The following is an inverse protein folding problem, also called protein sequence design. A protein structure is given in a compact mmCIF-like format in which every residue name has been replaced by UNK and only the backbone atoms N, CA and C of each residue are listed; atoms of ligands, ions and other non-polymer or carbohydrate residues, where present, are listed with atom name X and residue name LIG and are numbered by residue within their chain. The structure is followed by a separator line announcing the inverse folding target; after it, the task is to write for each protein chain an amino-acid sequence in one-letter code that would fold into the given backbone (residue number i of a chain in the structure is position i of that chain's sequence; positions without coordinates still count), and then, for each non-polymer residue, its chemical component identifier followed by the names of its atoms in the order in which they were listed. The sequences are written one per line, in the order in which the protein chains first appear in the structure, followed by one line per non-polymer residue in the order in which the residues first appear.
data_IF_919176867371
#
_entry.id   IF_919176867371
#
_cell.length_a   1.000
_cell.length_b   1.000
_cell.length_c   1.000
_cell.angle_alpha   90.00
_cell.angle_beta   90.00
_cell.angle_gamma   90.00
#
_symmetry.space_group_name_H-M   'P 1'
#
loop_
_entity.id
_entity.type
_entity.pdbx_description
1 polymer ?
#
# COMPACT_ATOMS: atom_id res chain seq x y z
N UNK A 1 -63.93 33.73 -39.40
CA UNK A 1 -64.25 33.76 -37.46
C UNK A 1 -63.00 34.48 -36.86
N UNK A 2 -63.20 35.04 -35.85
CA UNK A 2 -62.70 35.88 -34.96
C UNK A 2 -61.15 35.83 -34.53
N UNK A 3 -60.35 36.58 -34.71
CA UNK A 3 -59.81 37.80 -33.95
C UNK A 3 -59.16 37.04 -32.94
N UNK A 4 -57.22 37.86 -32.79
CA UNK A 4 -56.84 39.07 -32.69
C UNK A 4 -55.48 38.70 -32.30
N UNK A 5 -54.75 39.90 -33.33
CA UNK A 5 -53.91 40.54 -32.50
C UNK A 5 -52.30 39.66 -31.88
N UNK A 6 -50.76 40.32 -32.35
CA UNK A 6 -50.41 42.01 -32.56
C UNK A 6 -48.97 41.46 -33.08
N UNK A 7 -48.25 41.73 -34.17
CA UNK A 7 -47.36 42.83 -34.05
C UNK A 7 -46.17 43.29 -33.03
N UNK A 8 -45.31 43.31 -33.27
CA UNK A 8 -44.10 43.54 -34.75
C UNK A 8 -42.87 43.69 -33.53
N UNK A 9 -42.07 43.59 -34.84
CA UNK A 9 -40.63 44.37 -35.02
C UNK A 9 -39.66 44.08 -33.91
N UNK A 10 -38.72 44.20 -33.63
CA UNK A 10 -37.06 44.08 -33.92
C UNK A 10 -36.85 46.01 -33.21
N UNK A 11 -35.96 45.75 -32.54
CA UNK A 11 -34.42 46.39 -32.69
C UNK A 11 -34.53 47.72 -31.70
N UNK A 12 -33.42 47.41 -30.48
CA UNK A 12 -32.56 48.60 -29.79
C UNK A 12 -33.26 48.84 -28.46
N UNK A 13 -32.18 49.41 -27.74
CA UNK A 13 -31.33 49.23 -27.35
C UNK A 13 -30.70 49.73 -25.60
N UNK A 14 -30.33 48.25 -25.16
CA UNK A 14 -29.29 49.13 -23.84
C UNK A 14 -29.75 49.39 -22.76
N UNK A 15 -29.08 48.94 -21.84
CA UNK A 15 -29.13 48.69 -20.27
C UNK A 15 -29.24 49.03 -19.26
N UNK A 16 -29.53 47.66 -18.67
CA UNK A 16 -28.84 47.43 -17.37
C UNK A 16 -28.29 46.85 -17.41
N UNK A 17 -26.39 46.56 -17.51
CA UNK A 17 -25.89 45.80 -17.39
C UNK A 17 -25.53 45.24 -15.83
N UNK A 18 -25.41 43.57 -15.75
CA UNK A 18 -24.98 42.95 -14.56
C UNK A 18 -23.97 41.98 -15.24
N UNK A 19 -22.92 41.93 -15.00
CA UNK A 19 -22.21 40.94 -16.00
C UNK A 19 -22.43 39.50 -15.39
N UNK A 20 -22.70 38.95 -16.19
CA UNK A 20 -22.65 37.14 -16.16
C UNK A 20 -22.09 37.20 -17.24
N UNK A 21 -20.76 37.22 -17.39
CA UNK A 21 -19.42 36.61 -17.73
C UNK A 21 -19.30 34.98 -17.29
N UNK A 22 -19.89 34.85 -16.47
CA UNK A 22 -19.67 33.10 -15.57
C UNK A 22 -20.01 32.08 -16.30
N UNK A 23 -20.89 32.60 -17.61
CA UNK A 23 -21.41 31.08 -17.88
C UNK A 23 -20.57 29.76 -18.49
N UNK A 24 -19.53 29.98 -18.69
CA UNK A 24 -18.66 28.82 -18.79
C UNK A 24 -17.28 28.20 -17.79
N UNK A 25 -17.79 29.23 -16.73
CA UNK A 25 -16.87 28.62 -15.34
C UNK A 25 -17.29 27.69 -14.37
N UNK A 26 -18.85 28.25 -14.46
CA UNK A 26 -19.32 28.12 -13.50
C UNK A 26 -19.59 29.31 -11.98
N UNK A 27 -20.49 28.81 -10.90
CA UNK A 27 -20.46 29.70 -10.16
C UNK A 27 -19.10 29.63 -9.41
N UNK A 28 -18.50 30.65 -8.59
CA UNK A 28 -17.34 30.30 -7.99
C UNK A 28 -17.58 29.96 -6.56
N UNK A 29 -17.34 28.94 -5.89
CA UNK A 29 -17.27 28.26 -4.43
C UNK A 29 -16.27 29.13 -4.24
N UNK A 30 -14.61 28.55 -4.21
CA UNK A 30 -13.42 29.61 -3.36
C UNK A 30 -13.02 30.52 -3.41
N UNK A 31 -13.29 31.63 -3.04
CA UNK A 31 -12.09 32.59 -2.95
C UNK A 31 -10.76 32.30 -2.08
N UNK A 32 -9.61 32.81 -2.93
CA UNK A 32 -8.16 32.76 -2.12
C UNK A 32 -7.13 33.81 -2.66
N UNK A 33 -7.13 34.55 -2.13
CA UNK A 33 -6.04 35.72 -3.13
C UNK A 33 -6.71 36.76 -4.35
N UNK A 34 -6.10 36.72 -5.13
CA UNK A 34 -6.72 36.87 -6.53
C UNK A 34 -7.38 35.74 -7.55
N UNK A 35 -6.81 34.50 -6.85
CA UNK A 35 -7.99 33.45 -6.96
C UNK A 35 -9.09 33.01 -7.16
N UNK A 36 -10.21 32.42 -8.10
CA UNK A 36 -11.48 32.00 -7.77
C UNK A 36 -11.21 30.48 -8.52
N UNK A 37 -11.68 29.73 -7.34
CA UNK A 37 -12.04 28.14 -7.95
C UNK A 37 -13.89 28.04 -8.09
N UNK A 38 -14.04 27.57 -9.25
CA UNK A 38 -15.69 27.48 -9.47
C UNK A 38 -16.13 25.82 -8.76
N UNK A 39 -17.61 25.74 -8.81
CA UNK A 39 -17.96 24.84 -8.11
C UNK A 39 -18.23 23.38 -9.03
N UNK A 40 -17.40 23.96 -10.51
CA UNK A 40 -17.21 22.54 -11.56
C UNK A 40 -16.07 21.95 -11.31
N UNK A 41 -14.95 23.11 -10.96
CA UNK A 41 -13.81 22.31 -10.49
C UNK A 41 -13.73 21.64 -9.57
N UNK A 42 -14.52 22.03 -8.06
CA UNK A 42 -14.69 21.12 -7.27
C UNK A 42 -15.61 19.55 -7.71
N UNK A 43 -16.69 19.94 -8.50
CA UNK A 43 -17.38 18.56 -9.19
C UNK A 43 -16.07 17.76 -10.52
N UNK A 44 -15.45 18.28 -10.57
CA UNK A 44 -14.40 17.86 -12.01
C UNK A 44 -13.63 16.53 -10.42
N UNK A 45 -13.08 17.50 -9.65
CA UNK A 45 -11.87 16.49 -8.52
C UNK A 45 -13.02 15.61 -8.16
N UNK A 46 -13.99 16.03 -7.74
CA UNK A 46 -15.39 14.80 -6.92
C UNK A 46 -15.20 13.54 -8.15
N UNK A 47 -15.19 13.92 -9.24
CA UNK A 47 -15.22 12.91 -10.61
C UNK A 47 -14.12 12.31 -10.20
N UNK A 48 -13.02 12.59 -10.12
CA UNK A 48 -11.54 12.01 -9.83
C UNK A 48 -11.59 11.12 -8.82
N UNK A 49 -11.76 11.42 -8.03
CA UNK A 49 -11.24 10.89 -6.87
C UNK A 49 -12.45 9.68 -6.44
N UNK A 50 -13.68 9.79 -7.41
CA UNK A 50 -14.38 8.99 -7.33
C UNK A 50 -13.82 7.39 -8.63
N UNK A 51 -13.22 8.15 -9.81
CA UNK A 51 -12.65 7.62 -10.44
C UNK A 51 -11.61 6.53 -9.95
N UNK A 52 -10.82 7.28 -8.99
CA UNK A 52 -9.59 6.78 -8.27
C UNK A 52 -10.48 5.25 -7.08
N UNK A 53 -11.33 5.63 -6.56
CA UNK A 53 -11.95 4.60 -6.18
C UNK A 53 -12.26 3.25 -6.42
N UNK A 54 -13.05 3.82 -8.13
CA UNK A 54 -13.07 3.10 -8.98
C UNK A 54 -11.93 2.02 -9.03
N UNK A 55 -11.48 2.53 -9.50
CA UNK A 55 -9.52 1.80 -9.82
C UNK A 55 -9.14 0.83 -8.51
N UNK A 56 -9.36 1.44 -7.13
CA UNK A 56 -8.59 0.24 -6.04
C UNK A 56 -10.34 -0.72 -5.98
N UNK A 57 -10.83 -0.55 -6.48
CA UNK A 57 -11.92 -1.56 -6.24
C UNK A 57 -13.07 -1.43 -5.49
N UNK A 58 -13.42 0.06 -5.22
CA UNK A 58 -14.57 0.19 -4.23
C UNK A 58 -15.61 0.41 -5.22
N UNK A 59 -16.86 0.00 -4.72
CA UNK A 59 -17.76 -0.65 -5.68
C UNK A 59 -19.08 1.12 -5.58
N UNK A 60 -17.99 2.19 -6.19
CA UNK A 60 -18.38 3.62 -6.45
C UNK A 60 -19.87 4.01 -7.03
N UNK A 61 -20.56 2.70 -7.74
CA UNK A 61 -21.67 2.70 -8.76
C UNK A 61 -22.93 2.19 -7.66
N UNK A 62 -22.89 2.33 -6.56
CA UNK A 62 -23.77 1.80 -5.43
C UNK A 62 -24.20 2.54 -4.86
N UNK A 63 -25.46 2.98 -4.49
CA UNK A 63 -25.79 4.06 -3.33
C UNK A 63 -26.11 3.01 -2.15
N UNK A 64 -25.93 2.34 -1.78
CA UNK A 64 -25.81 1.56 0.02
C UNK A 64 -24.00 1.83 0.37
N UNK A 65 -22.87 1.78 -0.97
CA UNK A 65 -21.95 2.02 -0.85
C UNK A 65 -21.50 3.56 0.05
N UNK A 66 -21.82 4.25 -1.12
CA UNK A 66 -21.96 5.85 -0.31
C UNK A 66 -22.85 6.17 1.21
N UNK A 67 -23.66 5.27 0.87
CA UNK A 67 -24.47 5.81 2.25
C UNK A 67 -24.04 4.71 3.66
N UNK A 68 -23.35 4.13 3.05
CA UNK A 68 -22.80 3.20 4.03
C UNK A 68 -22.18 4.23 5.23
N UNK A 69 -21.38 4.24 6.33
CA UNK A 69 -20.90 4.31 7.39
C UNK A 69 -19.52 4.09 7.95
N UNK A 70 -18.09 5.08 7.38
CA UNK A 70 -17.26 5.03 7.95
C UNK A 70 -16.55 5.25 9.13
N UNK A 71 -17.47 5.97 9.89
CA UNK A 71 -16.93 6.14 11.27
C UNK A 71 -18.17 6.32 11.88
N UNK A 72 -17.48 6.20 13.78
CA UNK A 72 -18.46 5.75 14.75
C UNK A 72 -19.85 6.91 15.25
N UNK A 73 -19.49 8.26 14.03
CA UNK A 73 -19.79 9.65 14.62
C UNK A 73 -21.45 9.72 13.08
N UNK A 74 -21.49 8.22 12.44
CA UNK A 74 -22.53 8.37 11.20
C UNK A 74 -22.03 9.11 9.84
N UNK A 75 -20.86 10.11 10.01
CA UNK A 75 -20.41 10.25 8.68
C UNK A 75 -20.32 9.24 7.61
N UNK A 76 -21.01 9.44 6.47
CA UNK A 76 -20.87 8.68 5.52
C UNK A 76 -20.48 8.58 4.75
N UNK A 77 -19.70 7.79 3.59
CA UNK A 77 -18.64 7.35 2.49
C UNK A 77 -19.07 8.44 1.67
N UNK A 78 -20.33 8.86 1.01
CA UNK A 78 -20.28 9.89 0.20
C UNK A 78 -19.67 11.37 1.40
N UNK A 79 -19.81 11.77 2.34
CA UNK A 79 -20.00 13.19 3.17
C UNK A 79 -18.00 13.11 3.24
N UNK A 80 -17.68 11.77 3.91
CA UNK A 80 -16.51 11.62 3.91
C UNK A 80 -15.56 12.11 3.15
N UNK A 81 -15.97 11.35 1.54
CA UNK A 81 -15.12 12.13 0.84
C UNK A 81 -14.68 13.21 -0.09
N UNK A 82 -16.29 13.93 -0.41
CA UNK A 82 -16.68 15.24 -0.29
C UNK A 82 -15.88 16.01 0.65
N UNK A 83 -15.63 15.68 1.62
CA UNK A 83 -15.06 16.39 2.76
C UNK A 83 -13.35 16.51 2.43
N UNK A 84 -12.94 15.56 2.17
CA UNK A 84 -11.19 14.72 1.87
C UNK A 84 -11.73 15.69 0.23
N UNK A 85 -12.23 15.44 -0.75
CA UNK A 85 -11.74 16.63 -1.82
C UNK A 85 -12.31 17.94 -1.81
N UNK A 86 -12.69 18.89 -0.57
CA UNK A 86 -12.62 19.78 -0.34
C UNK A 86 -11.72 20.42 0.26
N UNK A 87 -11.00 19.86 1.24
CA UNK A 87 -9.86 20.15 2.06
C UNK A 87 -8.60 19.82 1.01
N UNK A 88 -8.76 19.23 0.48
CA UNK A 88 -7.40 19.07 -0.59
C UNK A 88 -7.86 20.45 -1.48
N UNK A 89 -8.79 20.76 -1.60
CA UNK A 89 -8.86 22.25 -2.64
C UNK A 89 -9.03 23.30 -2.10
N UNK A 90 -9.12 23.36 -0.60
CA UNK A 90 -8.69 24.31 0.23
C UNK A 90 -7.56 24.51 0.23
N UNK A 91 -6.65 23.62 0.28
CA UNK A 91 -4.77 23.78 0.25
C UNK A 91 -4.46 23.97 -0.90
N UNK A 92 -5.11 23.52 -1.79
CA UNK A 92 -4.63 23.75 -3.12
C UNK A 92 -4.44 26.05 -3.45
N UNK A 93 -6.04 26.15 -2.86
CA UNK A 93 -6.35 27.56 -2.76
C UNK A 93 -5.56 28.61 -2.47
N UNK A 94 -4.90 27.78 -0.84
CA UNK A 94 -3.91 28.43 0.06
C UNK A 94 -2.92 28.29 -0.73
N UNK A 95 -2.22 27.69 -1.57
CA UNK A 95 -1.29 27.53 -2.54
C UNK A 95 -0.84 28.41 -3.45
N UNK A 96 -2.30 28.79 -3.93
CA UNK A 96 -2.34 30.03 -4.78
C UNK A 96 -1.81 31.66 -4.27
N UNK A 97 -2.22 31.47 -3.00
CA UNK A 97 -2.33 32.59 -1.96
C UNK A 97 -0.35 32.83 -2.09
N UNK A 98 -0.15 31.44 -1.63
CA UNK A 98 1.41 31.79 -1.77
C UNK A 98 2.29 31.94 -2.56
N UNK A 99 1.40 30.99 -4.21
CA UNK A 99 2.20 31.21 -5.34
C UNK A 99 2.08 33.13 -5.89
N UNK A 100 1.21 33.74 -5.54
CA UNK A 100 0.85 35.25 -5.40
C UNK A 100 1.96 35.58 -4.65
N UNK A 101 2.51 35.49 -3.32
CA UNK A 101 3.15 35.95 -2.55
C UNK A 101 4.72 35.92 -2.67
N UNK A 102 4.68 34.98 -3.56
CA UNK A 102 6.29 34.55 -3.84
C UNK A 102 6.55 35.29 -5.89
N UNK A 103 5.56 35.96 -5.69
CA UNK A 103 5.59 36.70 -7.63
C UNK A 103 6.01 35.72 -8.35
N UNK A 104 5.06 34.31 -8.35
CA UNK A 104 5.42 33.63 -9.54
C UNK A 104 4.23 33.66 -10.76
N UNK A 105 4.99 33.82 -11.30
CA UNK A 105 3.85 32.98 -12.97
C UNK A 105 4.32 32.32 -13.85
N UNK A 106 3.77 31.70 -13.77
CA UNK A 106 3.30 30.52 -14.91
C UNK A 106 4.27 30.61 -16.18
N UNK A 107 5.48 30.01 -16.52
CA UNK A 107 5.77 30.30 -18.00
C UNK A 107 5.26 29.77 -18.99
N UNK A 108 5.04 30.82 -20.08
CA UNK A 108 3.96 31.09 -21.31
C UNK A 108 4.28 29.62 -22.08
N UNK A 109 5.70 28.96 -21.86
CA UNK A 109 5.41 27.57 -22.44
C UNK A 109 4.69 26.37 -21.92
N UNK A 110 4.95 26.60 -20.21
CA UNK A 110 3.70 25.45 -19.96
C UNK A 110 1.85 25.81 -19.84
N UNK A 111 1.79 27.06 -20.49
CA UNK A 111 0.34 27.72 -20.87
C UNK A 111 0.30 27.28 -22.00
N UNK A 112 1.31 27.01 -23.42
CA UNK A 112 0.73 26.16 -24.49
C UNK A 112 1.06 24.83 -24.39
N UNK A 113 1.84 24.21 -23.57
CA UNK A 113 1.48 22.93 -23.46
C UNK A 113 0.21 22.13 -23.13
N UNK A 114 -0.58 23.14 -22.17
CA UNK A 114 -1.35 22.76 -21.46
C UNK A 114 -2.46 22.74 -22.58
N UNK A 115 -2.84 24.23 -23.57
CA UNK A 115 -3.36 24.33 -24.40
C UNK A 115 -3.52 23.31 -25.80
N UNK A 116 -2.39 22.63 -25.90
CA UNK A 116 -1.73 21.73 -27.17
C UNK A 116 -3.04 20.56 -26.46
N UNK A 117 -2.52 20.00 -25.35
CA UNK A 117 -2.85 19.06 -24.62
C UNK A 117 -4.82 19.14 -24.56
N UNK A 118 -5.07 20.38 -24.58
CA UNK A 118 -6.70 20.30 -24.44
C UNK A 118 -6.83 20.37 -26.11
N UNK A 119 -6.54 20.38 -26.80
CA UNK A 119 -6.54 20.03 -28.48
C UNK A 119 -6.58 18.93 -28.73
N UNK A 120 -5.22 18.07 -28.16
CA UNK A 120 -5.45 16.66 -28.06
C UNK A 120 -6.33 15.78 -27.66
N UNK A 121 -6.60 16.52 -26.63
CA UNK A 121 -8.02 15.63 -25.86
C UNK A 121 -9.25 15.97 -26.84
N UNK A 122 -9.69 17.08 -27.41
CA UNK A 122 -10.20 17.22 -27.85
C UNK A 122 -10.44 16.49 -29.36
N UNK A 123 -9.26 16.20 -29.54
CA UNK A 123 -9.01 15.36 -31.20
C UNK A 123 -9.38 14.05 -30.84
N UNK A 124 -9.22 13.41 -29.47
CA UNK A 124 -9.00 12.08 -29.34
C UNK A 124 -10.09 11.65 -28.62
N UNK A 125 -10.63 12.16 -27.87
CA UNK A 125 -11.63 11.85 -27.03
C UNK A 125 -12.96 12.61 -27.44
N UNK A 126 -13.08 13.70 -27.63
CA UNK A 126 -13.80 15.08 -28.21
C UNK A 126 -14.17 14.55 -29.69
N UNK A 127 -13.29 13.18 -30.26
CA UNK A 127 -13.81 13.32 -32.09
C UNK A 127 -13.75 14.49 -32.87
N UNK A 128 -12.73 15.47 -32.10
CA UNK A 128 -12.69 16.33 -33.08
C UNK A 128 -13.24 17.53 -32.89
N UNK A 129 -14.33 17.45 -31.81
CA UNK A 129 -15.75 18.06 -31.62
C UNK A 129 -15.55 18.73 -30.26
N UNK A 130 -15.26 19.82 -29.65
CA UNK A 130 -15.31 20.55 -28.04
C UNK A 130 -16.88 20.58 -27.59
N UNK A 131 -18.07 20.31 -28.41
CA UNK A 131 -19.21 19.89 -28.10
C UNK A 131 -19.00 19.00 -27.70
N UNK A 132 -18.60 17.50 -28.26
CA UNK A 132 -18.58 16.61 -28.25
C UNK A 132 -18.18 15.82 -26.71
N UNK A 133 -16.79 16.57 -26.48
CA UNK A 133 -16.40 16.78 -25.61
C UNK A 133 -16.47 17.66 -24.29
N UNK A 134 -16.98 17.91 -24.42
CA UNK A 134 -18.52 19.06 -23.19
C UNK A 134 -19.33 18.08 -23.10
N UNK A 135 -20.06 17.11 -24.16
CA UNK A 135 -21.14 16.37 -23.70
C UNK A 135 -20.69 15.29 -22.39
N UNK A 136 -19.75 14.95 -22.99
CA UNK A 136 -18.71 13.51 -21.68
C UNK A 136 -18.22 14.24 -20.69
N UNK A 137 -17.75 15.71 -20.65
CA UNK A 137 -17.41 16.10 -19.13
C UNK A 137 -18.32 16.88 -18.60
N UNK A 138 -19.59 17.06 -18.78
CA UNK A 138 -20.80 17.15 -18.12
C UNK A 138 -21.41 16.22 -17.21
N UNK A 139 -20.88 14.74 -17.63
CA UNK A 139 -21.33 13.73 -16.48
C UNK A 139 -20.21 14.21 -15.12
N UNK A 140 -19.14 14.91 -15.72
CA UNK A 140 -18.26 14.68 -14.30
C UNK A 140 -18.52 16.41 -14.07
N UNK A 141 -19.63 17.19 -14.06
CA UNK A 141 -19.98 18.55 -13.90
C UNK A 141 -18.56 19.68 -14.36
N UNK A 142 -18.08 19.13 -15.28
CA UNK A 142 -17.09 20.24 -16.12
C UNK A 142 -17.73 20.41 -17.60
N UNK A 143 -16.47 21.08 -18.18
CA UNK A 143 -16.44 21.40 -19.61
C UNK A 143 -14.78 21.65 -20.07
N UNK A 144 -15.02 21.87 -21.21
CA UNK A 144 -13.59 22.36 -21.46
C UNK A 144 -12.34 23.19 -20.78
N UNK A 145 -13.41 24.52 -20.59
CA UNK A 145 -12.69 25.67 -19.95
C UNK A 145 -12.65 25.32 -18.07
N UNK A 146 -13.12 24.28 -17.94
CA UNK A 146 -13.14 23.93 -16.72
C UNK A 146 -11.77 22.89 -16.46
N UNK A 147 -11.61 22.05 -17.56
CA UNK A 147 -10.88 20.95 -17.83
C UNK A 147 -9.35 22.00 -17.76
N UNK A 148 -9.00 22.99 -18.47
CA UNK A 148 -8.24 24.05 -18.64
C UNK A 148 -7.41 24.61 -17.25
N UNK A 149 -8.92 25.17 -16.94
CA UNK A 149 -8.52 25.62 -14.87
C UNK A 149 -7.61 25.04 -13.95
N UNK A 150 -8.83 23.69 -14.16
CA UNK A 150 -7.56 22.46 -13.11
C UNK A 150 -6.43 22.29 -13.51
N UNK A 151 -6.14 22.17 -15.17
CA UNK A 151 -4.72 22.08 -15.46
C UNK A 151 -3.66 22.96 -15.32
N UNK A 152 -4.35 24.12 -15.01
CA UNK A 152 -3.46 25.64 -15.06
C UNK A 152 -3.14 25.55 -13.72
N UNK A 153 -4.17 25.13 -12.97
CA UNK A 153 -4.35 25.06 -11.49
C UNK A 153 -3.35 24.19 -10.99
N UNK A 154 -3.55 22.94 -11.63
CA UNK A 154 -2.50 21.86 -11.16
C UNK A 154 -0.68 22.28 -11.54
N UNK A 155 -0.25 22.53 -12.60
CA UNK A 155 0.73 23.54 -13.29
C UNK A 155 0.73 24.40 -11.99
N UNK A 156 0.25 25.40 -11.75
CA UNK A 156 0.97 26.42 -10.93
C UNK A 156 1.22 26.26 -8.89
N UNK A 157 0.69 24.91 -8.84
CA UNK A 157 1.27 24.38 -7.65
C UNK A 157 2.11 23.59 -7.69
N UNK A 158 2.47 22.89 -9.06
CA UNK A 158 3.38 22.05 -9.56
C UNK A 158 4.71 22.63 -9.39
N UNK A 159 4.95 24.41 -10.00
CA UNK A 159 5.65 25.42 -9.60
C UNK A 159 6.13 25.70 -8.44
N UNK A 160 4.84 25.86 -7.79
CA UNK A 160 4.83 26.69 -6.61
C UNK A 160 5.85 25.17 -5.52
N UNK A 161 5.61 24.01 -5.55
CA UNK A 161 6.30 22.95 -5.33
C UNK A 161 7.39 22.90 -5.43
N UNK A 162 7.89 23.18 -6.65
CA UNK A 162 9.63 23.25 -7.25
C UNK A 162 10.79 24.25 -7.04
N UNK A 163 9.55 25.19 -6.69
CA UNK A 163 10.34 26.67 -6.42
C UNK A 163 10.94 26.30 -4.84
N UNK A 164 9.54 26.29 -3.81
CA UNK A 164 9.89 25.56 -2.27
C UNK A 164 10.63 24.60 -2.11
N UNK A 165 10.83 23.52 -2.91
CA UNK A 165 11.33 22.30 -2.22
C UNK A 165 11.76 21.41 -3.25
N UNK A 166 12.63 22.12 -4.69
CA UNK A 166 13.30 21.60 -5.89
C UNK A 166 12.36 20.75 -7.01
N UNK A 167 12.55 20.38 -7.97
CA UNK A 167 12.68 19.50 -8.53
C UNK A 167 12.28 18.22 -7.88
N UNK A 168 10.95 17.44 -7.89
CA UNK A 168 11.38 15.94 -7.20
C UNK A 168 11.52 15.93 -5.85
N UNK A 169 11.51 17.07 -4.99
CA UNK A 169 11.98 17.85 -3.49
C UNK A 169 13.77 17.93 -3.70
N UNK A 170 14.23 17.92 -4.52
CA UNK A 170 15.65 17.56 -3.96
C UNK A 170 16.09 18.96 -3.05
N UNK A 171 15.71 20.10 -2.83
CA UNK A 171 15.81 21.11 -1.92
C UNK A 171 15.31 20.33 -0.40
N UNK A 172 14.49 20.02 -0.19
CA UNK A 172 14.54 19.05 1.67
C UNK A 172 15.80 18.54 1.87
N UNK A 173 15.37 19.31 2.79
CA UNK A 173 16.86 18.65 4.00
C UNK A 173 16.42 17.29 4.73
N UNK A 174 17.84 16.51 4.99
CA UNK A 174 17.48 15.14 5.77
C UNK A 174 16.69 15.14 6.74
N UNK A 175 16.78 16.04 7.64
CA UNK A 175 15.98 16.91 8.70
C UNK A 175 14.65 16.33 8.50
N UNK A 176 14.06 17.30 7.39
CA UNK A 176 12.69 17.37 7.58
C UNK A 176 12.44 15.89 6.87
N UNK A 177 13.15 15.39 6.30
CA UNK A 177 12.87 13.76 5.76
C UNK A 177 12.90 12.60 7.26
N UNK A 178 13.94 13.27 8.19
CA UNK A 178 13.82 12.59 9.05
C UNK A 178 12.53 12.75 9.82
N UNK A 179 12.03 14.26 10.38
CA UNK A 179 11.37 14.02 11.00
C UNK A 179 9.73 13.20 10.60
N UNK A 180 9.76 13.78 9.04
CA UNK A 180 8.26 12.89 8.34
C UNK A 180 8.51 11.51 8.52
N UNK A 181 9.92 11.01 8.40
CA UNK A 181 10.07 9.27 8.21
C UNK A 181 9.55 8.93 10.03
N UNK A 182 9.94 9.43 10.95
CA UNK A 182 9.91 9.02 12.25
C UNK A 182 8.24 8.85 12.67
N UNK A 183 8.08 9.87 11.83
CA UNK A 183 5.94 10.68 12.03
C UNK A 183 5.42 9.66 11.90
N UNK A 184 5.60 9.34 10.98
CA UNK A 184 4.39 8.16 9.90
C UNK A 184 4.93 6.76 9.49
N UNK A 185 6.06 6.31 9.63
CA UNK A 185 6.90 5.33 9.33
C UNK A 185 6.64 4.22 10.75
N UNK A 186 6.73 2.60 10.33
CA UNK A 186 6.59 1.71 11.31
C UNK A 186 7.89 0.92 10.50
N UNK A 187 8.66 0.11 11.43
CA UNK A 187 9.22 -0.87 11.29
C UNK A 187 9.31 -2.24 11.45
N UNK A 188 9.38 -3.18 11.42
CA UNK A 188 9.19 -4.84 11.85
C UNK A 188 9.62 -5.89 11.58
N UNK A 189 9.67 -6.61 12.04
CA UNK A 189 10.13 -8.36 11.21
C UNK A 189 8.55 -9.18 11.37
N UNK A 190 9.02 -9.80 10.17
CA UNK A 190 7.73 -11.11 10.39
C UNK A 190 8.23 -12.39 10.24
N UNK A 191 7.68 -13.61 10.55
CA UNK A 191 7.43 -14.78 10.22
C UNK A 191 6.59 -15.49 9.86
N UNK A 192 6.38 -16.61 8.95
CA UNK A 192 5.12 -16.78 8.00
C UNK A 192 4.90 -18.14 8.88
N UNK A 193 4.12 -18.94 9.36
CA UNK A 193 3.37 -20.58 9.57
C UNK A 193 2.22 -20.13 8.51
N UNK A 194 3.38 -20.97 7.19
CA UNK A 194 1.81 -20.97 5.77
C UNK A 194 0.92 -21.72 6.07
N UNK A 195 -0.31 -21.65 5.35
CA UNK A 195 -1.31 -22.91 4.92
C UNK A 195 -0.96 -23.89 4.44
N UNK A 196 0.22 -23.99 3.58
CA UNK A 196 0.56 -25.36 2.26
C UNK A 196 2.18 -25.31 3.02
N UNK A 197 2.09 -26.78 2.39
CA UNK A 197 3.57 -27.50 2.56
C UNK A 197 3.79 -27.88 1.36
N UNK A 198 5.11 -27.81 0.57
CA UNK A 198 5.71 -29.03 -0.80
C UNK A 198 5.56 -30.24 -0.09
N UNK A 199 5.32 -31.14 -1.32
CA UNK A 199 5.17 -32.26 -1.00
C UNK A 199 6.48 -32.62 -1.01
N UNK A 200 7.15 -33.42 0.01
CA UNK A 200 8.72 -34.21 -0.65
C UNK A 200 8.22 -35.70 0.09
N UNK A 201 9.43 -36.45 -0.04
CA UNK A 201 9.70 -37.82 0.77
C UNK A 201 9.51 -37.80 1.77
N UNK A 202 8.87 -38.64 2.98
CA UNK A 202 9.45 -38.68 4.36
C UNK A 202 9.34 -40.16 4.35
N UNK A 203 10.15 -40.54 5.48
CA UNK A 203 9.74 -41.88 6.42
C UNK A 203 8.69 -42.28 6.91
N UNK A 204 9.00 -43.84 7.32
CA UNK A 204 7.91 -44.04 8.51
C UNK A 204 7.17 -43.34 9.38
N UNK A 205 7.98 -42.71 9.59
CA UNK A 205 7.81 -41.60 10.39
C UNK A 205 7.13 -40.43 10.71
N UNK A 206 7.17 -40.10 9.09
CA UNK A 206 6.92 -38.88 8.94
C UNK A 206 7.44 -37.54 8.14
N UNK A 207 8.88 -37.86 9.28
CA UNK A 207 10.10 -37.09 8.81
C UNK A 207 10.26 -36.97 7.66
N UNK A 208 10.74 -35.48 7.45
CA UNK A 208 11.36 -35.71 5.97
C UNK A 208 12.78 -36.11 5.13
N UNK A 209 12.95 -37.02 4.44
CA UNK A 209 14.04 -37.52 3.65
C UNK A 209 14.91 -36.46 3.22
N UNK A 210 16.07 -36.57 3.90
CA UNK A 210 16.98 -35.73 3.41
C UNK A 210 18.29 -36.62 2.54
N UNK A 211 19.38 -35.89 1.42
CA UNK A 211 19.85 -36.32 1.00
C UNK A 211 21.29 -35.41 0.47
N UNK A 212 22.55 -35.93 0.54
CA UNK A 212 24.01 -35.20 0.39
C UNK A 212 23.71 -34.81 -0.80
N UNK A 213 23.25 -35.38 -1.96
CA UNK A 213 23.10 -34.98 -3.32
C UNK A 213 22.04 -34.12 -3.86
N UNK A 214 22.27 -34.18 -5.20
CA UNK A 214 21.08 -33.67 -6.02
C UNK A 214 20.16 -34.66 -6.53
N UNK A 215 20.82 -35.93 -7.37
CA UNK A 215 20.22 -36.96 -7.92
C UNK A 215 19.82 -38.12 -6.42
N UNK A 216 19.60 -37.55 -5.50
CA UNK A 216 18.72 -38.31 -4.16
C UNK A 216 19.24 -39.57 -4.45
N UNK A 217 20.48 -39.49 -4.34
CA UNK A 217 20.95 -41.29 -4.22
C UNK A 217 21.51 -41.77 -3.10
N UNK A 218 22.02 -40.44 -2.44
CA UNK A 218 22.71 -40.69 -0.82
C UNK A 218 22.26 -40.16 0.34
N UNK A 219 21.63 -40.67 1.52
CA UNK A 219 20.80 -39.87 2.51
C UNK A 219 21.70 -39.05 3.68
N UNK A 220 21.87 -37.91 3.71
CA UNK A 220 22.25 -37.28 4.78
C UNK A 220 21.50 -37.58 5.77
N UNK A 221 22.75 -38.04 6.32
CA UNK A 221 22.68 -39.00 8.01
C UNK A 221 23.88 -37.79 8.77
N UNK A 222 23.45 -37.84 10.18
CA UNK A 222 24.01 -37.32 10.85
C UNK A 222 25.16 -38.27 11.38
N UNK A 223 26.67 -38.31 11.79
CA UNK A 223 27.73 -39.11 11.95
C UNK A 223 27.44 -39.39 13.44
N UNK A 224 27.26 -40.56 14.03
CA UNK A 224 27.56 -40.98 15.26
C UNK A 224 28.47 -40.25 16.46
N UNK A 225 29.43 -40.40 16.02
CA UNK A 225 30.56 -39.34 16.37
C UNK A 225 29.94 -38.18 16.44
N UNK A 226 29.22 -37.29 15.76
CA UNK A 226 29.12 -36.25 15.82
C UNK A 226 27.59 -35.95 16.78
N UNK A 227 27.14 -37.01 16.64
CA UNK A 227 25.82 -36.53 18.13
C UNK A 227 26.85 -37.19 19.52
N UNK A 228 27.63 -38.10 19.67
CA UNK A 228 28.26 -38.30 20.60
C UNK A 228 28.83 -37.36 21.00
N UNK A 229 29.34 -36.28 20.11
CA UNK A 229 30.33 -35.36 20.67
C UNK A 229 29.25 -33.71 20.90
N UNK A 230 28.15 -33.85 20.57
CA UNK A 230 26.71 -32.63 21.24
C UNK A 230 26.48 -32.59 22.52
N UNK A 231 26.37 -31.48 23.24
CA UNK A 231 25.40 -31.01 24.13
C UNK A 231 24.05 -31.68 24.11
N UNK A 232 23.23 -32.03 25.30
CA UNK A 232 22.01 -33.16 25.11
C UNK A 232 20.59 -32.18 24.71
N UNK A 233 20.91 -30.83 25.02
CA UNK A 233 19.85 -29.69 24.49
C UNK A 233 20.09 -29.50 22.91
N UNK A 234 21.30 -29.59 22.04
CA UNK A 234 21.59 -29.52 20.53
C UNK A 234 21.50 -30.92 20.19
N UNK A 235 21.37 -32.23 20.45
CA UNK A 235 21.11 -33.42 20.00
C UNK A 235 19.79 -33.50 19.77
N UNK A 236 18.64 -32.68 20.30
CA UNK A 236 17.22 -32.09 20.06
C UNK A 236 17.31 -31.77 18.53
N UNK A 237 17.82 -30.94 18.22
CA UNK A 237 17.71 -30.31 16.56
C UNK A 237 18.09 -31.62 15.59
N UNK A 238 18.38 -32.80 16.32
CA UNK A 238 18.81 -33.90 14.99
C UNK A 238 17.98 -35.04 14.90
N UNK A 239 17.11 -35.21 16.41
CA UNK A 239 16.35 -36.00 16.76
C UNK A 239 14.84 -35.78 18.04
N UNK A 240 13.87 -36.17 17.58
CA UNK A 240 12.60 -35.14 17.36
C UNK A 240 12.57 -35.33 19.15
N UNK A 241 13.42 -36.16 20.07
CA UNK A 241 12.70 -36.71 21.76
C UNK A 241 14.40 -36.71 22.14
N UNK A 242 14.29 -35.63 23.21
CA UNK A 242 15.28 -35.31 24.12
C UNK A 242 14.81 -36.05 25.36
N UNK A 243 15.46 -37.24 25.62
CA UNK A 243 15.46 -38.50 26.90
C UNK A 243 16.97 -39.21 26.15
N UNK A 244 17.47 -40.02 27.51
CA UNK A 244 18.07 -40.88 27.48
C UNK A 244 18.04 -42.46 26.28
N UNK A 245 19.03 -42.34 25.45
CA UNK A 245 19.22 -43.20 24.46
C UNK A 245 20.19 -43.90 23.74
N UNK A 246 20.75 -45.27 23.34
CA UNK A 246 21.55 -45.41 23.10
C UNK A 246 21.65 -45.20 21.35
N UNK A 247 23.17 -44.60 21.17
CA UNK A 247 23.24 -44.79 18.97
C UNK A 247 23.40 -45.82 18.43
N UNK A 248 23.10 -46.50 17.44
CA UNK A 248 22.86 -47.40 16.46
C UNK A 248 23.77 -47.11 14.93
N UNK A 249 24.75 -47.36 14.44
CA UNK A 249 25.06 -47.71 13.07
C UNK A 249 24.96 -48.98 12.67
N UNK A 250 23.56 -48.86 11.38
CA UNK A 250 23.04 -49.98 10.91
C UNK A 250 23.36 -49.80 9.27
N UNK A 251 23.96 -50.97 8.88
CA UNK A 251 23.91 -51.31 7.61
C UNK A 251 22.89 -51.31 6.65
N UNK A 252 22.32 -50.82 5.56
CA UNK A 252 21.98 -51.21 4.68
C UNK A 252 20.40 -50.01 4.48
N UNK A 253 20.98 -48.98 4.32
CA UNK A 253 19.80 -48.19 3.23
C UNK A 253 19.52 -48.67 1.82
N UNK A 254 18.22 -47.92 1.82
CA UNK A 254 18.04 -48.02 -0.06
C UNK A 254 19.36 -48.07 -0.60
N UNK A 255 20.58 -47.22 -0.85
CA UNK A 255 21.36 -47.57 -1.23
C UNK A 255 22.77 -47.67 -1.33
N UNK A 256 23.02 -48.68 0.27
CA UNK A 256 23.99 -49.00 0.91
C UNK A 256 24.55 -47.96 1.59
N UNK A 257 23.97 -46.31 2.01
CA UNK A 257 24.92 -45.72 3.22
C UNK A 257 24.61 -46.45 4.49
N UNK A 258 25.52 -46.08 5.35
CA UNK A 258 25.52 -45.98 7.03
C UNK A 258 24.28 -45.22 7.77
N UNK A 259 23.18 -45.93 7.62
CA UNK A 259 21.97 -45.57 8.49
C UNK A 259 22.36 -44.90 10.49
N UNK A 260 22.51 -43.84 10.48
CA UNK A 260 22.54 -43.92 11.76
C UNK A 260 21.25 -43.63 12.67
N UNK A 261 20.84 -44.60 13.49
CA UNK A 261 19.78 -44.40 14.33
C UNK A 261 20.16 -44.24 15.60
N UNK A 262 19.13 -43.46 16.18
CA UNK A 262 18.72 -43.03 17.75
C UNK A 262 17.68 -44.20 17.94
N UNK A 263 17.71 -44.67 19.62
CA UNK A 263 17.45 -45.98 20.19
C UNK A 263 16.42 -45.23 21.43
N UNK A 264 15.40 -45.36 21.31
CA UNK A 264 14.55 -45.19 22.61
C UNK A 264 13.76 -45.96 23.09
N UNK A 265 14.22 -46.93 23.90
CA UNK A 265 13.81 -48.41 24.06
C UNK A 265 13.56 -49.23 22.61
N UNK A 266 12.42 -49.33 22.23
CA UNK A 266 12.26 -50.28 21.00
C UNK A 266 12.15 -49.43 19.70
N UNK A 267 11.98 -47.90 20.29
CA UNK A 267 12.03 -47.35 19.21
C UNK A 267 12.81 -46.77 18.32
N UNK A 268 12.98 -46.96 16.89
CA UNK A 268 14.48 -46.59 16.41
C UNK A 268 14.21 -45.89 15.27
N UNK A 269 14.72 -43.90 15.37
CA UNK A 269 14.17 -42.83 14.95
C UNK A 269 15.66 -42.74 14.06
N UNK A 270 15.47 -42.46 12.56
CA UNK A 270 16.62 -41.85 11.92
C UNK A 270 17.02 -40.19 12.15
N UNK A 271 18.31 -40.02 12.39
CA UNK A 271 18.98 -38.99 12.73
C UNK A 271 19.40 -38.43 11.20
N UNK A 272 18.61 -37.74 10.78
CA UNK A 272 19.00 -36.75 9.42
C UNK A 272 20.06 -35.55 9.76
N UNK A 273 20.66 -35.50 8.88
CA UNK A 273 21.48 -34.18 8.79
C UNK A 273 20.38 -32.98 8.45
N UNK A 274 20.20 -32.40 9.05
CA UNK A 274 19.56 -31.33 8.84
C UNK A 274 19.96 -29.84 8.15
N UNK A 275 21.34 -29.71 8.11
CA UNK A 275 22.24 -28.68 8.20
C UNK A 275 22.40 -28.79 7.17
N UNK A 276 23.39 -29.85 6.82
CA UNK A 276 23.41 -30.60 4.82
C UNK A 276 23.14 -30.48 3.81
N UNK A 277 21.91 -31.58 4.64
CA UNK A 277 20.96 -32.29 3.20
C UNK A 277 19.82 -31.56 3.15
N UNK A 278 19.92 -32.06 1.42
CA UNK A 278 19.15 -31.39 0.80
C UNK A 278 17.30 -32.50 0.38
N UNK A 279 16.48 -31.41 0.21
CA UNK A 279 14.98 -32.20 0.63
C UNK A 279 14.33 -32.48 -1.00
N UNK A 280 14.04 -33.93 -1.01
CA UNK A 280 13.50 -34.39 -2.89
C UNK A 280 12.32 -33.91 -2.77
N UNK A 281 11.57 -32.78 -3.26
CA UNK A 281 10.30 -32.39 -3.51
C UNK A 281 10.08 -33.54 -4.81
N UNK A 282 8.34 -33.51 -4.35
CA UNK A 282 7.88 -33.90 -5.81
C UNK A 282 7.07 -33.29 -6.72
N UNK A 283 7.19 -33.37 -8.10
CA UNK A 283 6.54 -32.56 -9.16
C UNK A 283 5.49 -33.23 -9.73
N UNK A 284 4.56 -32.31 -10.18
CA UNK A 284 3.35 -32.17 -11.50
C UNK A 284 3.88 -32.46 -12.34
N UNK A 285 3.11 -32.70 -13.42
CA UNK A 285 3.02 -32.58 -14.61
C UNK A 285 3.80 -31.86 -15.56
N UNK A 286 3.52 -30.47 -14.77
CA UNK A 286 4.46 -29.20 -15.75
C UNK A 286 5.65 -28.83 -14.80
N UNK A 287 5.76 -29.49 -14.04
CA UNK A 287 7.24 -29.69 -13.58
C UNK A 287 7.25 -28.48 -12.21
N UNK A 288 5.81 -27.93 -11.74
CA UNK A 288 6.33 -27.41 -10.59
C UNK A 288 6.16 -28.22 -9.69
N UNK A 289 6.22 -27.72 -8.05
CA UNK A 289 6.58 -28.66 -6.91
C UNK A 289 5.13 -28.78 -6.58
N UNK A 290 4.32 -30.18 -6.34
CA UNK A 290 3.20 -30.36 -5.47
C UNK A 290 3.19 -29.70 -4.05
N UNK A 291 1.81 -28.53 -4.09
CA UNK A 291 1.39 -27.93 -2.79
C UNK A 291 0.30 -28.84 -2.28
N UNK A 292 0.73 -28.59 -1.16
CA UNK A 292 -0.48 -29.58 -0.13
C UNK A 292 -0.83 -28.35 0.96
N UNK A 293 -2.46 -28.59 1.37
CA UNK A 293 -2.75 -27.66 2.30
C UNK A 293 -2.87 -28.53 3.29
N UNK A 294 -2.52 -27.76 4.35
CA UNK A 294 -2.76 -27.98 5.94
C UNK A 294 -4.05 -28.72 6.08
N UNK A 295 -4.67 -29.55 6.87
CA UNK A 295 -5.91 -29.88 7.52
C UNK A 295 -6.39 -28.54 8.56
N UNK A 296 -7.58 -28.71 8.49
CA UNK A 296 -8.03 -27.76 9.61
C UNK A 296 -7.67 -27.71 10.65
N UNK A 297 -7.73 -29.16 11.54
CA UNK A 297 -6.48 -29.59 12.91
C UNK A 297 -5.27 -28.76 12.75
N UNK A 298 -4.59 -28.83 12.01
CA UNK A 298 -3.16 -28.99 11.96
C UNK A 298 -3.18 -27.23 11.84
N UNK A 299 -4.15 -26.73 10.80
CA UNK A 299 -3.82 -25.14 11.03
C UNK A 299 -4.68 -24.75 11.97
N UNK A 300 -5.03 -25.14 12.98
CA UNK A 300 -5.55 -24.92 14.39
C UNK A 300 -4.23 -25.17 15.54
N UNK A 301 -3.86 -25.82 15.02
CA UNK A 301 -1.98 -26.24 15.99
C UNK A 301 -1.15 -25.24 15.29
N UNK A 302 -0.84 -24.50 14.09
CA UNK A 302 -0.31 -23.44 13.48
C UNK A 302 -0.40 -22.46 14.52
N UNK A 303 -1.82 -21.76 14.31
CA UNK A 303 -1.81 -20.76 15.43
C UNK A 303 -1.76 -20.58 16.81
N UNK A 304 -2.07 -21.64 17.29
CA UNK A 304 -1.27 -22.18 18.58
C UNK A 304 0.03 -21.99 18.93
N UNK A 305 0.72 -22.71 17.70
CA UNK A 305 2.19 -22.50 17.61
C UNK A 305 2.84 -20.90 17.80
N UNK A 306 1.73 -19.98 16.55
CA UNK A 306 1.99 -18.58 16.00
C UNK A 306 1.91 -18.07 17.42
N UNK A 307 1.01 -18.05 18.15
CA UNK A 307 0.35 -17.08 19.48
C UNK A 307 1.45 -17.58 20.73
N UNK A 308 2.01 -18.87 20.94
CA UNK A 308 3.21 -19.12 21.46
C UNK A 308 4.31 -18.13 20.82
N UNK A 309 4.44 -18.37 20.02
CA UNK A 309 6.08 -17.50 19.36
C UNK A 309 5.79 -16.00 19.84
N UNK A 310 4.74 -15.62 19.40
CA UNK A 310 4.55 -14.22 19.83
C UNK A 310 5.04 -13.55 21.18
N UNK A 311 4.14 -14.74 22.04
CA UNK A 311 4.52 -14.00 23.72
C UNK A 311 5.85 -14.91 23.91
N UNK A 312 6.25 -15.56 23.27
CA UNK A 312 7.80 -15.49 23.85
C UNK A 312 8.85 -14.44 23.20
N UNK A 313 8.60 -14.01 22.08
CA UNK A 313 9.20 -13.02 21.60
C UNK A 313 8.78 -11.46 22.07
N UNK A 314 7.92 -11.14 22.99
CA UNK A 314 7.85 -9.87 23.32
C UNK A 314 9.25 -9.52 24.13
N UNK A 315 9.47 -8.05 23.20
CA UNK A 315 10.60 -7.75 23.87
C UNK A 315 12.42 -8.05 23.34
N UNK A 316 12.11 -8.94 22.58
CA UNK A 316 13.24 -9.54 22.45
C UNK A 316 13.49 -10.02 20.62
N UNK A 317 13.39 -8.33 20.11
CA UNK A 317 14.06 -9.00 19.05
C UNK A 317 15.03 -9.98 17.68
N UNK A 318 16.06 -10.21 19.15
CA UNK A 318 17.25 -11.40 18.93
C UNK A 318 16.63 -12.64 18.57
N UNK A 319 16.02 -12.66 20.10
CA UNK A 319 15.04 -14.33 20.04
C UNK A 319 13.85 -14.30 18.51
N UNK A 320 13.43 -13.68 18.47
CA UNK A 320 12.60 -13.29 17.47
C UNK A 320 12.78 -13.68 15.99
N UNK A 321 14.00 -13.45 15.61
CA UNK A 321 14.82 -13.30 14.31
C UNK A 321 15.56 -14.76 14.38
N UNK A 322 16.08 -15.39 15.52
CA UNK A 322 16.37 -16.85 15.95
C UNK A 322 15.17 -17.76 15.51
N UNK A 323 14.16 -17.33 16.08
CA UNK A 323 12.82 -18.03 15.55
C UNK A 323 12.74 -18.08 14.27
N UNK A 324 12.34 -16.97 13.87
CA UNK A 324 11.79 -16.56 11.98
C UNK A 324 12.85 -17.12 11.09
N UNK A 325 13.89 -17.66 11.69
CA UNK A 325 15.18 -18.55 11.28
C UNK A 325 14.77 -20.28 11.05
N UNK A 326 14.48 -20.34 12.14
CA UNK A 326 14.82 -21.46 12.08
C UNK A 326 12.77 -22.34 12.29
N UNK A 327 11.96 -21.55 12.28
CA UNK A 327 10.73 -21.99 12.63
C UNK A 327 9.45 -21.31 11.70
N UNK A 328 10.10 -20.19 10.91
CA UNK A 328 9.19 -19.47 9.57
C UNK A 328 9.38 -20.76 8.12
N UNK A 329 8.18 -20.73 8.00
CA UNK A 329 8.46 -21.43 6.33
C UNK A 329 8.97 -20.28 5.08
N UNK A 330 9.27 -19.31 5.14
CA UNK A 330 9.87 -18.38 4.68
C UNK A 330 11.01 -17.69 5.65
N UNK A 331 11.81 -18.58 5.77
CA UNK A 331 13.42 -17.89 7.16
C UNK A 331 14.09 -17.31 6.34
N UNK A 332 14.30 -17.41 4.65
CA UNK A 332 15.46 -15.88 4.08
C UNK A 332 14.60 -14.72 3.66
N UNK A 333 13.50 -14.37 4.61
CA UNK A 333 12.96 -13.32 4.51
C UNK A 333 13.67 -12.13 5.26
N UNK A 334 13.80 -12.25 6.36
CA UNK A 334 14.35 -11.65 7.67
C UNK A 334 15.93 -11.43 7.17
N UNK A 335 16.50 -12.64 5.93
CA UNK A 335 17.71 -12.35 6.19
C UNK A 335 18.21 -11.86 4.91
N UNK A 336 17.64 -12.11 3.78
CA UNK A 336 17.32 -11.72 2.24
C UNK A 336 16.76 -10.53 1.44
N UNK A 337 15.53 -11.07 2.42
CA UNK A 337 14.60 -9.40 1.95
C UNK A 337 14.28 -8.51 2.41
N UNK A 338 14.50 -8.51 3.75
CA UNK A 338 14.54 -7.58 4.71
C UNK A 338 15.21 -7.73 5.73
N UNK A 339 16.26 -7.63 5.67
CA UNK A 339 17.81 -7.75 6.44
C UNK A 339 17.44 -6.30 7.73
N UNK A 340 17.15 -5.48 7.33
CA UNK A 340 17.05 -4.40 8.08
C UNK A 340 15.74 -4.01 8.64
N UNK A 341 14.38 -5.32 8.62
CA UNK A 341 13.11 -5.14 8.76
C UNK A 341 12.49 -4.28 7.45
N UNK A 342 11.04 -4.73 7.33
CA UNK A 342 10.66 -3.81 6.67
C UNK A 342 9.91 -2.85 7.12
N UNK A 343 9.90 -1.92 6.49
CA UNK A 343 9.47 -0.36 6.31
C UNK A 343 8.58 0.08 5.87
N UNK A 344 7.13 0.63 6.88
CA UNK A 344 5.73 1.35 6.04
C UNK A 344 5.21 2.04 6.42
N UNK A 345 4.57 2.96 5.85
CA UNK A 345 4.23 4.33 6.07
C UNK A 345 2.79 3.84 6.33
N UNK A 346 2.23 4.44 7.57
CA UNK A 346 1.02 4.52 7.80
C UNK A 346 -0.26 4.25 6.30
N UNK A 347 -1.07 3.57 6.60
CA UNK A 347 -1.93 3.33 4.89
C UNK A 347 -1.26 3.05 3.85
N UNK A 348 0.17 2.12 3.79
CA UNK A 348 0.70 1.93 2.59
C UNK A 348 -0.24 1.23 1.83
N UNK A 349 -0.92 0.98 0.63
CA UNK A 349 -1.41 0.23 -0.40
C UNK A 349 -0.07 -1.04 -0.93
N UNK A 350 -0.79 -1.90 -0.41
CA UNK A 350 -0.11 -3.32 -1.36
C UNK A 350 -1.13 -4.39 -1.95
N UNK A 351 -0.85 -4.41 -3.24
CA UNK A 351 -1.51 -5.61 -3.99
C UNK A 351 -1.65 -7.09 -3.48
N UNK A 352 -0.73 -7.19 -2.67
CA UNK A 352 -0.41 -8.17 -1.75
C UNK A 352 -1.43 -7.97 -0.53
N UNK A 353 -2.28 -8.67 0.13
CA UNK A 353 -3.38 -8.96 1.27
C UNK A 353 -2.97 -8.71 2.22
N UNK A 354 -1.62 -9.77 2.48
CA UNK A 354 -0.65 -9.54 4.13
C UNK A 354 -0.19 -8.27 4.24
N UNK A 355 0.89 -8.07 3.41
CA UNK A 355 1.36 -6.62 3.46
C UNK A 355 0.32 -5.49 3.45
N UNK A 356 -0.58 -5.11 2.58
CA UNK A 356 -1.04 -4.43 3.25
C UNK A 356 -1.88 -4.34 4.68
N UNK A 357 -1.93 -4.77 5.57
CA UNK A 357 -2.18 -4.90 6.95
C UNK A 357 -1.35 -5.04 7.70
N UNK A 358 -0.13 -5.26 7.47
CA UNK A 358 1.33 -5.34 8.26
C UNK A 358 1.55 -4.18 8.78
N UNK A 359 1.43 -2.72 7.67
CA UNK A 359 1.05 -1.60 8.51
C UNK A 359 0.29 -1.10 9.29
N UNK A 360 -0.89 -1.20 9.14
CA UNK A 360 -1.83 -0.97 10.08
C UNK A 360 -1.49 -1.71 11.75
N UNK A 361 -0.98 -3.35 11.83
CA UNK A 361 -0.89 -3.97 12.90
C UNK A 361 0.33 -3.49 13.46
N UNK A 362 0.97 -3.07 12.51
CA UNK A 362 2.84 -2.37 13.02
C UNK A 362 2.30 -1.19 13.90
N UNK A 363 1.39 -0.41 13.46
CA UNK A 363 1.20 1.06 14.02
C UNK A 363 0.55 1.15 15.28
N UNK A 364 -0.03 -0.27 15.92
CA UNK A 364 -0.90 -0.83 16.90
C UNK A 364 0.11 -0.82 17.89
N UNK A 365 1.21 -1.47 17.89
CA UNK A 365 2.19 -2.62 18.69
C UNK A 365 2.83 -1.43 19.25
N UNK A 366 3.26 -1.60 20.21
CA UNK A 366 4.58 -0.35 20.77
C UNK A 366 6.18 -1.35 20.50
N UNK A 367 7.20 -0.35 20.25
CA UNK A 367 8.26 -0.91 20.22
C UNK A 367 8.32 -1.95 21.16
N UNK A 368 9.00 -3.46 20.00
CA UNK A 368 8.71 -4.51 21.30
C UNK A 368 7.94 -5.60 21.50
N UNK A 369 6.80 -5.20 20.95
CA UNK A 369 5.56 -5.68 21.06
C UNK A 369 5.71 -6.79 19.56
N UNK A 370 4.40 -7.94 19.81
CA UNK A 370 4.46 -8.74 19.13
C UNK A 370 2.83 -9.12 18.37
N UNK A 371 1.93 -9.37 17.30
CA UNK A 371 0.99 -9.61 16.75
C UNK A 371 0.85 -11.00 16.27
N UNK A 372 0.13 -11.87 15.87
CA UNK A 372 -0.03 -12.73 14.99
C UNK A 372 -1.44 -12.25 13.99
N UNK A 373 -1.26 -12.20 13.21
CA UNK A 373 -1.99 -11.85 11.56
C UNK A 373 -2.84 -13.06 11.24
N UNK A 374 -4.00 -13.24 10.60
CA UNK A 374 -4.38 -14.40 9.73
C UNK A 374 -4.45 -14.11 8.14
N UNK A 375 -4.44 -14.93 7.48
CA UNK A 375 -4.38 -14.64 5.92
C UNK A 375 -4.00 -15.23 5.22
N UNK A 376 -4.92 -15.35 3.75
CA UNK A 376 -5.42 -16.69 3.31
C UNK A 376 -3.98 -17.52 3.04
N UNK A 377 -2.45 -16.93 3.02
CA UNK A 377 -1.54 -17.73 3.09
C UNK A 377 -1.16 -18.51 4.23
N UNK A 378 -1.60 -18.01 5.15
CA UNK A 378 -1.28 -18.96 6.93
C UNK A 378 -1.01 -17.74 7.81
N UNK A 379 -0.42 -18.26 8.78
CA UNK A 379 -0.39 -16.82 10.33
C UNK A 379 0.99 -16.39 9.69
N UNK A 380 1.19 -14.85 9.98
CA UNK A 380 1.90 -13.89 10.21
C UNK A 380 2.34 -13.74 11.34
N UNK A 381 3.56 -13.80 12.45
CA UNK A 381 3.97 -13.16 13.58
C UNK A 381 4.44 -12.12 13.00
N UNK A 382 4.19 -10.87 13.63
CA UNK A 382 5.17 -9.40 13.42
C UNK A 382 5.56 -8.74 14.76
N UNK A 383 6.60 -8.75 14.64
CA UNK A 383 7.13 -7.55 15.30
C UNK A 383 7.69 -6.42 15.51
N UNK A 384 6.95 -4.91 16.24
CA UNK A 384 7.58 -3.96 15.74
C UNK A 384 8.28 -3.58 16.66
N UNK A 385 9.71 -3.11 15.53
CA UNK A 385 11.08 -2.94 16.25
C UNK A 385 11.33 -1.26 16.25
N UNK A 386 12.34 -0.51 16.55
CA UNK A 386 13.16 0.92 16.73
C UNK A 386 13.41 1.15 15.36
N UNK A 387 12.91 2.29 14.74
CA UNK A 387 13.09 2.71 13.52
C UNK A 387 14.59 2.78 13.58
N UNK A 388 15.43 2.46 12.21
CA UNK A 388 17.04 3.22 11.90
C UNK A 388 17.17 4.36 11.71
N UNK A 389 17.97 5.25 12.17
CA UNK A 389 18.05 6.62 12.10
C UNK A 389 18.37 6.60 10.71
N UNK A 390 17.72 7.68 9.66
CA UNK A 390 18.03 7.62 8.53
C UNK A 390 17.75 6.84 7.29
N UNK A 391 17.19 5.60 8.00
CA UNK A 391 16.95 4.66 6.85
C UNK A 391 16.55 4.09 5.33
N UNK A 392 16.38 5.62 5.42
CA UNK A 392 16.48 5.34 3.15
C UNK A 392 17.13 5.98 2.97
N UNK A 393 18.52 6.26 3.51
CA UNK A 393 19.95 6.53 3.01
C UNK A 393 20.56 4.83 2.44
N UNK A 394 20.24 3.94 2.91
CA UNK A 394 20.70 2.51 3.40
C UNK A 394 19.82 2.02 1.88
N UNK A 395 21.15 2.07 1.16
CA UNK A 395 20.31 0.79 -0.53
C UNK A 395 19.59 -0.38 -0.35
N UNK A 396 20.05 -0.85 1.17
CA UNK A 396 19.20 -2.22 0.92
C UNK A 396 17.59 -2.14 1.64
N UNK A 397 17.40 -0.94 2.14
CA UNK A 397 15.94 -0.53 1.82
C UNK A 397 15.10 0.32 1.38
N UNK A 398 16.13 0.70 0.02
CA UNK A 398 15.63 1.51 -1.02
C UNK A 398 14.38 1.43 -1.42
N UNK A 399 14.23 -0.38 -1.69
CA UNK A 399 12.38 -0.60 -2.07
C UNK A 399 11.20 -0.07 -0.80
N UNK A 400 11.22 0.23 -0.15
CA UNK A 400 10.67 0.52 1.01
C UNK A 400 10.47 2.08 1.06
N UNK A 401 11.25 2.70 0.69
CA UNK A 401 11.40 4.87 0.24
C UNK A 401 11.14 4.94 -0.83
N UNK A 402 10.39 4.56 -1.94
CA UNK A 402 10.75 4.48 -3.11
C UNK A 402 9.22 6.29 -3.33
N UNK A 403 8.82 6.19 -2.13
CA UNK A 403 7.57 7.74 -2.25
C UNK A 403 8.01 8.24 -1.10
N UNK A 404 8.72 8.00 -0.38
CA UNK A 404 9.08 8.91 1.16
C UNK A 404 9.30 10.00 0.34
N UNK A 405 10.54 10.96 -0.16
CA UNK A 405 10.52 11.86 -0.94
C UNK A 405 9.19 12.82 -1.21
N UNK A 406 8.56 12.40 -1.97
CA UNK A 406 7.04 13.10 -2.62
C UNK A 406 6.48 13.18 -1.66
N UNK A 407 6.12 11.99 -0.22
CA UNK A 407 5.32 12.45 0.99
C UNK A 407 5.65 13.27 1.94
N UNK A 408 7.14 13.19 2.19
CA UNK A 408 7.81 14.21 2.97
C UNK A 408 6.65 15.79 1.83
N UNK A 409 7.18 15.38 0.84
CA UNK A 409 6.86 17.15 -0.08
C UNK A 409 5.74 17.63 0.43
N UNK A 410 4.57 16.49 -0.08
CA UNK A 410 3.31 17.13 0.41
C UNK A 410 3.02 16.96 1.97
N UNK A 411 3.45 17.11 2.43
CA UNK A 411 3.23 16.64 3.68
C UNK A 411 3.90 18.28 4.60
N UNK A 412 5.42 18.58 3.74
CA UNK A 412 5.75 20.09 4.39
C UNK A 412 4.43 21.37 3.59
N UNK A 413 4.10 20.62 2.25
CA UNK A 413 3.46 21.56 1.73
C UNK A 413 1.92 21.69 2.55
N UNK A 414 1.37 20.89 3.02
CA UNK A 414 0.13 21.11 3.76
C UNK A 414 0.84 21.77 4.94
N UNK A 415 1.67 21.35 5.86
CA UNK A 415 1.74 22.06 7.00
C UNK A 415 2.35 23.44 6.55
N UNK A 416 2.36 24.57 5.49
CA UNK A 416 2.92 25.79 5.08
C UNK A 416 1.39 26.12 4.31
N UNK A 417 0.70 25.56 3.69
CA UNK A 417 -0.85 25.95 3.23
C UNK A 417 -2.26 25.88 4.54
N UNK A 418 -1.50 24.62 5.59
CA UNK A 418 -2.71 25.47 6.81
C UNK A 418 -2.58 26.38 7.67
N UNK A 419 -1.14 27.33 7.09
CA UNK A 419 -0.87 28.65 8.19
C UNK A 419 -1.66 29.60 6.82
N UNK A 420 -2.53 29.40 5.62
CA UNK A 420 -2.95 30.28 4.69
C UNK A 420 -4.56 29.72 4.99
N UNK A 421 -5.16 28.76 5.68
CA UNK A 421 -6.55 28.22 5.44
C UNK A 421 -7.44 29.28 6.11
N UNK A 422 -7.12 30.51 6.76
CA UNK A 422 -8.00 31.66 7.25
C UNK A 422 -8.17 32.60 6.50
N UNK A 423 -7.24 32.67 5.34
CA UNK A 423 -7.59 33.32 4.10
C UNK A 423 -8.30 33.15 2.93
N UNK A 424 -8.99 32.09 3.14
CA UNK A 424 -10.08 31.12 1.81
C UNK A 424 -11.25 31.74 2.52
N UNK A 425 -12.08 31.94 1.49
CA UNK A 425 -13.46 31.92 1.52
C UNK A 425 -14.23 31.19 0.92
N UNK A 426 -15.23 30.23 1.47
CA UNK A 426 -15.95 28.87 0.61
C UNK A 426 -17.07 29.76 0.43
N UNK A 427 -18.29 29.50 -0.24
CA UNK A 427 -19.59 29.64 -0.32
C UNK A 427 -20.27 28.58 -0.24
N UNK A 428 -20.97 28.10 1.39
CA UNK A 428 -21.12 26.88 2.15
C UNK A 428 -22.51 26.79 1.13
N UNK A 429 -23.49 28.06 0.93
CA UNK A 429 -24.86 27.81 0.18
C UNK A 429 -24.67 26.49 -1.19
N UNK A 430 -23.42 27.39 -2.05
CA UNK A 430 -22.95 26.59 -3.21
C UNK A 430 -22.54 25.19 -2.75
N UNK A 431 -21.47 24.68 -1.80
CA UNK A 431 -21.02 23.29 -1.08
C UNK A 431 -22.06 22.94 -0.59
N UNK A 432 -23.14 23.18 -0.09
CA UNK A 432 -24.35 22.23 0.23
C UNK A 432 -25.03 21.59 -1.02
N UNK A 433 -24.89 22.41 -1.91
CA UNK A 433 -25.85 21.88 -3.38
C UNK A 433 -25.04 20.53 -4.09
N UNK A 434 -23.99 20.30 -3.85
CA UNK A 434 -22.68 19.23 -4.36
C UNK A 434 -22.21 18.46 -3.66
N UNK A 435 -21.91 17.21 -4.11
CA UNK A 435 -21.32 16.13 -2.95
C UNK A 435 -20.92 14.80 -4.18
N UNK A 436 -19.85 13.83 -3.31
CA UNK A 436 -19.60 13.00 -4.75
C UNK A 436 -20.37 11.90 -5.54
N UNK A 437 -21.78 11.76 -4.85
CA UNK A 437 -22.59 10.98 -5.62
C UNK A 437 -23.56 11.44 -6.82
N UNK A 438 -23.45 13.20 -7.06
CA UNK A 438 -23.73 13.38 -7.98
C UNK A 438 -23.34 13.54 -9.29
N UNK A 439 -22.02 13.18 -9.38
CA UNK A 439 -20.82 13.29 -10.26
C UNK A 439 -20.31 11.76 -10.89
N UNK A 440 -20.18 11.26 -12.16
CA UNK A 440 -20.04 10.41 -12.58
C UNK A 440 -18.04 10.07 -12.25
N UNK A 441 -17.81 8.72 -12.62
CA UNK A 441 -16.29 8.60 -12.50
C UNK A 441 -15.74 8.66 -13.63
N UNK A 442 -14.40 9.63 -12.80
CA UNK A 442 -13.96 9.92 -14.07
C UNK A 442 -12.44 9.02 -13.62
N UNK A 443 -12.25 8.33 -14.65
CA UNK A 443 -10.65 7.65 -14.80
C UNK A 443 -9.63 8.08 -15.91
N UNK A 444 -10.32 9.22 -16.76
CA UNK A 444 -9.53 9.81 -17.88
C UNK A 444 -8.80 11.14 -18.18
N UNK A 445 -9.44 11.70 -17.23
CA UNK A 445 -8.72 13.15 -17.30
C UNK A 445 -8.40 13.70 -15.28
#
# INVERSE_FOLDING_TARGET
MKKKLLAALAALLCCVMLLTACASHGKTLIKAGGEKISVNVFQLYLSRMKGSLAQSGANVTSDSYWNGYISTDHTTVAQFYTAQVLEGLKHIAAAMILFEEYDLELPKSTVEEIDAWIEEVIATDGEGSKTTLNSILAAYGANVTVLRDAAILEAKLALLKEHLYGAGGKLIQDTAIEEYYKATYYRGYQMQLANYYYDHEKDADGIAVRYTDDDFKHVAYVSAATLEGLPESERAKYVTVAREGEYATKYGSKYGDNLVLYRDGNDEVVAYDKDNGVINYRYDSRGERIVKNYTEEEMQARKQRADQIAALCVDDEAKFLEYAKELSDNSDFNNTYAPNGMYFALGTYSSDTAFGTFSSELAKLEVGGTCVLESDSGYYVLMRVELDTAAWKNEQNSRWFTTLRGLTLEYMLQQKTTLYLDRIEVDEALLSEVDITQVASNVRY
#
